data_IF_022322033928
#
_entry.id   IF_022322033928
#
_cell.length_a   1.000
_cell.length_b   1.000
_cell.length_c   1.000
_cell.angle_alpha   90.00
_cell.angle_beta   90.00
_cell.angle_gamma   90.00
#
_symmetry.space_group_name_H-M   'P 1'
#
loop_
_entity.id
_entity.type
_entity.pdbx_description
1 polymer ?
#
# COMPACT_ATOMS: atom_id res chain seq x y z
N UNK A 1 -17.69 -5.10 23.63
CA UNK A 1 -16.54 -5.57 22.67
C UNK A 1 -16.14 -5.10 21.12
N UNK A 2 -15.21 -4.18 21.24
CA UNK A 2 -15.32 -3.53 20.47
C UNK A 2 -15.02 -4.37 18.54
N UNK A 3 -15.52 -5.03 17.68
CA UNK A 3 -15.28 -5.20 16.74
C UNK A 3 -14.47 -3.96 16.17
N UNK A 4 -12.80 -4.43 15.44
CA UNK A 4 -12.50 -2.88 14.80
C UNK A 4 -13.40 -2.39 13.66
N UNK A 5 -13.44 -1.07 13.90
CA UNK A 5 -14.17 -0.19 13.03
C UNK A 5 -13.71 -0.02 11.78
N UNK A 6 -12.62 0.02 11.75
CA UNK A 6 -11.67 0.19 10.20
C UNK A 6 -11.74 -1.29 9.41
N UNK A 7 -12.43 -2.52 10.05
CA UNK A 7 -12.03 -4.13 9.04
C UNK A 7 -12.63 -3.65 7.69
N UNK A 8 -13.96 -3.00 7.57
CA UNK A 8 -14.32 -3.06 6.51
C UNK A 8 -14.93 -1.39 5.97
N UNK A 9 -14.90 -1.57 4.43
CA UNK A 9 -14.87 -0.11 3.97
C UNK A 9 -16.90 0.12 4.32
N UNK A 10 -17.03 1.49 4.58
CA UNK A 10 -18.25 1.78 4.73
C UNK A 10 -19.01 2.22 3.51
N UNK A 11 -20.57 1.81 3.33
CA UNK A 11 -21.26 2.04 2.03
C UNK A 11 -22.14 3.82 2.40
N UNK A 12 -21.81 4.18 1.45
CA UNK A 12 -22.86 5.97 1.54
C UNK A 12 -24.10 5.34 1.36
N UNK A 13 -24.83 5.63 2.16
CA UNK A 13 -26.57 5.08 1.61
C UNK A 13 -26.94 6.01 0.79
N UNK A 14 -26.11 7.24 0.29
CA UNK A 14 -27.14 8.13 -0.18
C UNK A 14 -26.67 7.86 -1.98
N UNK A 15 -25.72 7.14 -1.64
CA UNK A 15 -25.06 6.54 -2.92
C UNK A 15 -25.96 4.57 -3.34
N UNK A 16 -27.04 4.91 -3.13
CA UNK A 16 -27.78 3.37 -2.61
C UNK A 16 -27.56 2.90 -4.22
N UNK A 17 -27.00 2.95 -5.29
CA UNK A 17 -27.42 2.35 -6.58
C UNK A 17 -26.04 2.09 -6.94
N UNK A 18 -25.03 2.27 -6.24
CA UNK A 18 -23.27 1.79 -6.46
C UNK A 18 -23.44 0.67 -5.49
N UNK A 19 -22.68 -0.09 -6.33
CA UNK A 19 -22.61 -1.51 -4.91
C UNK A 19 -21.28 -1.89 -4.28
N UNK A 20 -20.32 -1.49 -5.09
CA UNK A 20 -18.89 -1.57 -5.09
C UNK A 20 -18.22 -0.23 -3.77
N UNK A 21 -17.81 -0.89 -2.91
CA UNK A 21 -17.35 0.05 -1.79
C UNK A 21 -15.93 0.41 -2.10
N UNK A 22 -15.22 -0.46 -1.96
CA UNK A 22 -13.72 -0.25 -2.21
C UNK A 22 -13.01 -1.31 -2.52
N UNK A 23 -11.55 -1.25 -3.26
CA UNK A 23 -10.85 -2.43 -3.55
C UNK A 23 -9.32 -1.98 -2.75
N UNK A 24 -9.04 -3.35 -2.31
CA UNK A 24 -7.84 -3.62 -1.77
C UNK A 24 -6.49 -4.34 -2.70
N UNK A 25 -5.55 -3.95 -2.83
CA UNK A 25 -4.20 -4.88 -2.61
C UNK A 25 -4.15 -5.74 -1.62
N UNK A 26 -3.45 -7.09 -2.34
CA UNK A 26 -3.49 -7.88 -1.40
C UNK A 26 -1.93 -8.71 -1.99
N UNK A 27 -1.10 -8.30 -0.51
CA UNK A 27 0.13 -8.33 -1.08
C UNK A 27 0.62 -10.00 -0.05
N UNK A 28 1.15 -11.14 -0.33
CA UNK A 28 1.54 -12.12 -0.10
C UNK A 28 3.15 -11.31 0.92
N UNK A 29 3.79 -11.59 2.19
CA UNK A 29 4.74 -11.38 2.79
C UNK A 29 5.35 -12.00 3.19
N UNK A 30 7.11 -11.97 3.38
CA UNK A 30 7.48 -13.29 4.26
C UNK A 30 7.55 -13.01 5.51
N UNK A 31 7.20 -11.87 6.47
CA UNK A 31 7.21 -11.44 7.78
C UNK A 31 6.66 -10.58 7.61
N UNK A 32 5.24 -10.88 8.14
CA UNK A 32 4.14 -10.06 8.72
C UNK A 32 4.23 -8.77 9.15
N UNK A 33 5.17 -9.34 10.78
CA UNK A 33 5.58 -8.23 11.54
C UNK A 33 6.69 -7.03 10.68
N UNK A 34 7.70 -7.77 10.35
CA UNK A 34 8.29 -6.23 9.71
C UNK A 34 7.90 -6.01 8.79
N UNK A 35 6.89 -6.40 7.98
CA UNK A 35 6.27 -5.85 6.76
C UNK A 35 5.14 -4.62 7.46
N UNK A 36 4.43 -5.01 8.12
CA UNK A 36 3.80 -3.79 9.31
C UNK A 36 4.26 -2.73 9.48
N UNK A 37 5.46 -3.13 10.20
CA UNK A 37 6.35 -2.32 11.13
C UNK A 37 7.00 -1.19 9.76
N UNK A 38 7.50 -1.91 8.26
CA UNK A 38 8.08 -1.19 7.09
C UNK A 38 6.60 0.11 6.74
N UNK A 39 5.73 -0.29 7.12
CA UNK A 39 4.57 0.43 6.04
C UNK A 39 3.97 1.45 7.13
N UNK A 40 4.36 1.18 8.62
CA UNK A 40 4.20 2.12 9.25
C UNK A 40 5.46 3.53 9.75
N UNK A 41 6.63 2.62 10.04
CA UNK A 41 7.61 3.43 10.19
C UNK A 41 8.21 4.23 8.69
N UNK A 42 8.07 3.87 7.09
CA UNK A 42 8.36 4.42 6.38
C UNK A 42 7.49 4.89 5.45
N UNK A 43 6.32 4.85 5.85
CA UNK A 43 5.32 5.32 4.98
C UNK A 43 4.19 5.94 6.04
N UNK A 44 3.84 5.68 6.69
CA UNK A 44 3.11 6.69 8.03
C UNK A 44 1.87 5.77 7.61
N UNK A 45 1.78 4.47 7.23
CA UNK A 45 0.54 3.92 7.40
C UNK A 45 0.17 3.67 8.96
N UNK A 46 -1.11 3.22 9.68
CA UNK A 46 -1.54 2.89 10.80
C UNK A 46 -1.92 1.35 10.39
N UNK A 47 -1.80 1.09 11.22
CA UNK A 47 -1.87 -0.82 11.36
C UNK A 47 -3.59 -0.94 11.68
N UNK A 48 -4.93 -1.16 10.83
CA UNK A 48 -6.54 -1.27 11.22
C UNK A 48 -6.42 -2.43 12.26
N UNK A 49 -6.02 -3.65 11.92
CA UNK A 49 -6.08 -5.22 12.26
C UNK A 49 -5.26 -5.99 11.87
N UNK A 50 -5.06 -7.11 12.61
CA UNK A 50 -4.03 -8.18 12.22
C UNK A 50 -5.22 -9.18 13.05
N UNK A 51 -4.63 -10.80 12.46
CA UNK A 51 -5.27 -11.91 13.26
C UNK A 51 -4.82 -12.89 12.33
N UNK A 52 -5.79 -13.99 12.58
CA UNK A 52 -6.49 -14.32 13.89
C UNK A 52 -5.65 -14.09 15.53
N UNK A 53 -5.97 -14.04 16.29
CA UNK A 53 -5.56 -13.79 17.50
C UNK A 53 -4.37 -15.15 18.03
N UNK A 54 -5.01 -16.44 17.73
CA UNK A 54 -3.75 -17.28 18.43
C UNK A 54 -3.38 -18.03 16.71
N UNK A 55 -2.19 -17.02 16.09
CA UNK A 55 -0.92 -16.98 15.18
C UNK A 55 -1.64 -16.17 14.34
N UNK A 56 -1.37 -14.95 14.39
CA UNK A 56 -1.34 -13.41 13.62
C UNK A 56 -0.51 -14.23 12.58
N UNK A 57 -1.69 -13.81 11.42
CA UNK A 57 -0.69 -13.99 9.99
C UNK A 57 -0.96 -13.00 8.47
N UNK A 58 -2.19 -12.36 9.11
CA UNK A 58 -2.51 -11.49 8.34
C UNK A 58 -2.69 -10.09 9.07
N UNK A 59 -2.97 -8.95 8.11
CA UNK A 59 -3.04 -7.65 8.82
C UNK A 59 -3.51 -6.89 8.09
N UNK A 60 -3.99 -5.61 7.94
CA UNK A 60 -4.14 -4.27 7.03
C UNK A 60 -3.35 -3.37 7.63
N UNK A 61 -3.23 -2.71 6.75
CA UNK A 61 -2.39 -1.22 7.20
C UNK A 61 -2.93 -0.29 5.81
N UNK A 62 -3.44 0.88 6.77
CA UNK A 62 -3.76 2.18 5.62
C UNK A 62 -3.50 3.52 6.37
N UNK A 63 -3.72 4.25 5.47
CA UNK A 63 -3.45 6.03 5.07
C UNK A 63 -4.35 6.85 4.12
N UNK A 64 -4.67 8.04 4.98
CA UNK A 64 -5.82 8.59 4.14
C UNK A 64 -6.81 7.91 3.30
N UNK A 65 -7.68 6.71 4.15
CA UNK A 65 -8.57 5.95 3.44
C UNK A 65 -7.99 4.79 2.00
N UNK A 66 -6.59 5.43 1.96
CA UNK A 66 -5.95 3.91 0.95
C UNK A 66 -5.44 2.50 1.83
N UNK A 67 -6.18 1.95 1.70
CA UNK A 67 -5.59 0.47 2.58
C UNK A 67 -5.10 -1.14 1.97
N UNK A 68 -3.78 -1.66 2.36
CA UNK A 68 -3.31 -2.57 1.69
C UNK A 68 -3.20 -3.96 2.87
N UNK A 69 -3.83 -5.03 2.14
CA UNK A 69 -4.19 -6.25 3.01
C UNK A 69 -2.26 -6.93 2.66
N UNK A 70 -1.42 -7.38 3.99
CA UNK A 70 -0.69 -8.05 3.89
C UNK A 70 -0.97 -9.37 4.49
N UNK A 71 -0.14 -11.07 4.11
CA UNK A 71 -0.68 -12.03 4.55
C UNK A 71 0.38 -12.51 4.64
N UNK A 72 0.85 -13.16 5.21
CA UNK A 72 2.28 -14.64 5.42
C UNK A 72 1.31 -15.60 5.52
N UNK A 73 1.59 -16.04 4.16
CA UNK A 73 0.92 -17.80 4.46
C UNK A 73 1.75 -18.90 4.95
N UNK A 74 2.60 -19.39 4.01
CA UNK A 74 3.79 -20.21 4.87
C UNK A 74 5.09 -20.00 4.49
N UNK A 75 6.27 -20.05 5.42
CA UNK A 75 7.63 -20.02 5.49
C UNK A 75 8.08 -20.35 3.82
N UNK A 76 7.60 -21.14 3.13
CA UNK A 76 7.75 -21.23 1.73
C UNK A 76 7.12 -20.73 0.36
N UNK A 77 6.33 -19.84 0.96
CA UNK A 77 5.20 -19.20 -0.25
C UNK A 77 5.85 -17.91 -0.39
N UNK A 78 6.42 -17.31 -0.33
CA UNK A 78 7.54 -16.01 -1.31
C UNK A 78 7.01 -15.03 -1.86
N UNK A 79 7.25 -13.92 -1.24
CA UNK A 79 6.74 -12.60 -2.34
C UNK A 79 7.52 -12.49 -3.45
N UNK A 80 6.11 -12.22 -4.24
CA UNK A 80 6.45 -12.27 -6.15
C UNK A 80 5.91 -10.66 -6.50
N UNK A 81 6.87 -9.69 -6.34
CA UNK A 81 6.80 -8.47 -6.66
C UNK A 81 6.76 -8.54 -8.17
N UNK A 82 5.72 -7.83 -9.26
CA UNK A 82 5.33 -7.38 -10.33
C UNK A 82 7.25 -7.75 -11.21
N UNK A 83 8.02 -6.63 -10.71
CA UNK A 83 9.19 -5.98 -10.90
C UNK A 83 10.66 -7.40 -11.48
N UNK A 84 9.89 -8.13 -10.85
CA UNK A 84 10.71 -9.76 -10.38
C UNK A 84 10.30 -10.79 -11.62
N UNK A 85 9.14 -10.22 -12.27
CA UNK A 85 8.32 -11.09 -13.34
C UNK A 85 8.93 -10.48 -14.72
N UNK A 86 8.99 -8.98 -14.73
CA UNK A 86 8.80 -8.27 -16.06
C UNK A 86 9.74 -7.00 -15.93
N UNK A 87 10.56 -6.35 -16.37
CA UNK A 87 11.06 -5.21 -16.53
C UNK A 87 9.98 -3.85 -16.48
N UNK A 88 8.90 -4.12 -17.45
CA UNK A 88 7.70 -3.32 -17.79
C UNK A 88 6.82 -3.04 -17.08
N UNK A 89 6.71 -4.35 -15.94
CA UNK A 89 5.57 -4.23 -15.48
C UNK A 89 5.40 -4.14 -13.96
N UNK A 90 6.43 -3.05 -13.52
CA UNK A 90 7.04 -2.56 -12.28
C UNK A 90 6.45 -2.47 -10.77
N UNK A 91 5.19 -1.74 -11.06
CA UNK A 91 4.24 -1.80 -9.96
C UNK A 91 3.52 -2.47 -9.60
N UNK A 92 3.23 -2.42 -8.20
CA UNK A 92 2.39 -3.59 -7.70
C UNK A 92 0.92 -2.86 -7.21
N UNK A 93 1.23 -1.27 -6.73
CA UNK A 93 -0.27 -0.83 -6.72
C UNK A 93 0.40 1.10 -7.44
N UNK A 94 -0.71 1.33 -7.71
CA UNK A 94 -0.28 2.57 -8.23
C UNK A 94 -1.50 3.22 -7.62
N UNK A 95 -1.24 4.56 -6.68
CA UNK A 95 -1.40 5.33 -5.90
C UNK A 95 -2.00 7.26 -6.35
N UNK A 96 -2.80 7.08 -6.63
CA UNK A 96 -3.10 8.30 -6.99
C UNK A 96 -3.04 9.35 -5.93
N UNK A 97 -2.79 10.35 -5.99
CA UNK A 97 -2.35 11.64 -4.72
C UNK A 97 -2.50 12.89 -5.22
N UNK A 98 -2.39 13.87 -3.95
CA UNK A 98 -2.98 14.74 -4.38
C UNK A 98 -1.61 15.91 -4.89
N UNK A 99 -0.63 16.03 -3.76
CA UNK A 99 0.39 16.37 -3.92
C UNK A 99 1.49 15.58 -3.18
N UNK A 100 2.24 14.82 -4.55
CA UNK A 100 3.34 13.87 -3.99
C UNK A 100 5.06 14.65 -3.36
N UNK A 101 4.55 15.86 -3.78
CA UNK A 101 6.20 16.75 -3.58
C UNK A 101 6.28 16.47 -1.28
N UNK A 102 5.16 17.06 -1.43
CA UNK A 102 5.89 16.43 0.23
C UNK A 102 5.38 15.66 0.89
N UNK A 103 4.62 14.83 0.58
CA UNK A 103 4.64 13.30 0.41
C UNK A 103 6.32 12.65 0.48
N UNK A 104 6.85 12.76 -0.92
CA UNK A 104 7.67 12.38 -1.12
C UNK A 104 9.34 12.90 0.00
N UNK A 105 9.10 14.41 0.22
CA UNK A 105 9.96 14.33 1.35
C UNK A 105 9.68 14.32 2.70
N UNK A 106 8.85 13.78 3.28
CA UNK A 106 8.27 12.50 3.97
C UNK A 106 8.83 10.98 4.21
N UNK A 107 8.60 10.85 3.42
CA UNK A 107 8.71 9.75 2.60
C UNK A 107 10.39 9.37 2.54
N UNK A 108 11.24 10.25 2.54
CA UNK A 108 12.78 10.80 2.08
C UNK A 108 13.25 10.44 3.63
N UNK A 109 12.50 11.63 4.79
CA UNK A 109 12.64 11.69 5.92
C UNK A 109 12.49 9.94 6.43
N UNK A 110 11.26 9.24 6.38
CA UNK A 110 11.46 8.17 6.90
C UNK A 110 12.64 7.11 6.56
N UNK A 111 13.31 7.02 5.89
CA UNK A 111 14.37 6.53 5.33
C UNK A 111 13.68 5.19 4.16
N UNK A 112 12.58 5.53 3.34
CA UNK A 112 11.96 4.94 2.40
C UNK A 112 12.89 4.83 1.13
N UNK A 113 13.01 3.22 0.10
CA UNK A 113 13.41 3.14 -0.28
C UNK A 113 13.29 3.27 -1.64
N UNK A 114 13.44 4.53 -2.47
CA UNK A 114 13.01 4.80 -3.42
C UNK A 114 13.66 4.47 -4.78
N UNK A 115 12.69 3.65 -5.93
CA UNK A 115 13.04 2.99 -6.81
C UNK A 115 12.98 3.70 -7.85
N UNK A 116 12.44 5.32 -7.69
CA UNK A 116 12.98 6.35 -8.59
C UNK A 116 11.74 7.39 -7.66
N UNK A 117 12.84 8.72 -7.93
CA UNK A 117 12.33 10.03 -6.76
C UNK A 117 11.47 10.71 -8.37
N UNK A 118 11.10 11.81 -7.15
CA UNK A 118 9.92 13.22 -7.97
C UNK A 118 10.51 12.60 -9.17
N UNK A 119 9.56 13.03 -10.71
CA UNK A 119 9.78 12.98 -11.58
C UNK A 119 8.24 12.46 -12.36
N UNK A 120 8.62 13.30 -13.48
CA UNK A 120 7.46 12.88 -14.52
C UNK A 120 7.71 11.79 -15.07
N UNK A 121 6.82 10.73 -15.39
CA UNK A 121 6.82 9.53 -16.45
C UNK A 121 6.20 9.54 -17.64
N UNK A 122 6.56 8.69 -18.68
CA UNK A 122 6.52 9.20 -20.06
C UNK A 122 4.67 9.56 -20.09
N UNK A 123 3.60 8.69 -19.00
CA UNK A 123 2.44 9.36 -19.42
C UNK A 123 2.54 10.97 -18.90
N UNK A 124 2.97 11.76 -18.13
CA UNK A 124 3.33 13.04 -17.77
C UNK A 124 2.57 12.93 -16.37
N UNK A 125 2.48 11.91 -15.97
CA UNK A 125 2.12 11.89 -14.32
C UNK A 125 3.71 12.44 -13.43
N UNK A 126 3.54 13.18 -12.38
CA UNK A 126 4.54 13.48 -11.92
C UNK A 126 3.99 13.23 -10.48
N UNK A 127 5.60 12.20 -9.73
CA UNK A 127 5.67 11.70 -8.85
C UNK A 127 6.74 10.40 -8.45
N UNK A 128 6.92 9.23 -7.88
CA UNK A 128 7.62 8.55 -7.66
C UNK A 128 7.59 7.48 -7.17
N UNK A 129 7.80 6.51 -6.93
CA UNK A 129 8.17 5.01 -6.86
C UNK A 129 8.93 4.84 -5.54
N UNK A 130 8.13 3.92 -4.36
CA UNK A 130 9.16 3.16 -3.59
C UNK A 130 9.11 1.90 -3.55
N UNK A 131 9.82 1.27 -2.98
CA UNK A 131 9.60 -0.27 -2.36
C UNK A 131 9.86 -0.66 -1.05
N UNK A 132 8.81 -1.52 -0.80
CA UNK A 132 8.61 -2.01 0.64
C UNK A 132 9.55 -2.94 0.93
N UNK A 133 9.24 -3.88 2.18
CA UNK A 133 10.30 -4.53 2.52
C UNK A 133 10.51 -5.68 1.84
N UNK A 134 9.52 -6.58 1.03
CA UNK A 134 9.44 -7.67 0.69
C UNK A 134 9.84 -7.42 -1.04
N UNK A 135 10.24 -5.88 -1.44
CA UNK A 135 10.15 -5.83 -2.85
C UNK A 135 8.72 -5.48 -3.75
N UNK A 136 7.86 -4.94 -2.96
CA UNK A 136 6.46 -5.23 -3.81
C UNK A 136 6.90 -2.82 -3.82
N UNK A 137 6.43 -2.87 -4.93
CA UNK A 137 6.94 -1.04 -5.46
C UNK A 137 5.52 -0.48 -5.61
N UNK A 138 5.25 0.55 -5.08
CA UNK A 138 3.99 1.38 -4.73
C UNK A 138 4.63 2.59 -5.35
N UNK A 139 3.74 2.90 -6.20
CA UNK A 139 3.74 4.05 -7.27
C UNK A 139 2.69 5.47 -6.69
N UNK A 140 3.25 6.98 -6.45
CA UNK A 140 2.16 7.68 -6.21
C UNK A 140 2.69 8.69 -6.99
N UNK A 141 1.36 8.74 -7.52
CA UNK A 141 1.33 10.26 -8.81
C UNK A 141 -0.13 11.04 -8.68
N UNK A 142 0.36 11.87 -8.41
CA UNK A 142 -0.47 13.21 -9.04
C UNK A 142 -1.47 13.22 -9.84
N UNK A 143 -3.02 13.42 -9.35
CA UNK A 143 -3.95 13.00 -10.36
C UNK A 143 -3.84 14.30 -11.68
N UNK A 144 -3.70 14.06 -13.02
CA UNK A 144 -3.79 14.52 -14.02
C UNK A 144 -4.58 15.99 -13.78
N UNK A 145 -4.67 17.54 -13.65
CA UNK A 145 -5.24 18.34 -13.71
C UNK A 145 -5.95 18.47 -14.98
N UNK A 146 -7.29 18.44 -15.26
CA UNK A 146 -8.27 18.82 -16.14
C UNK A 146 -8.31 19.75 -16.61
#
# INVERSE_FOLDING_TARGET
MNSPKTAAPRVNTDEAKKNLAAIRPFFIVKDLQASISHYLERFGFTLDFQGPPDGVYYGQVSRDGIAIMLKAILPDVLPCPNHTRHEWARWDACIYTLDPDPLFNEFKQRGASFVKELSFIDDGLWGFEVMDGDGYVLAFFRVRKQ
#
